data_IF_856179669592
#
_entry.id   IF_856179669592
#
_cell.length_a   1.000
_cell.length_b   1.000
_cell.length_c   1.000
_cell.angle_alpha   90.00
_cell.angle_beta   90.00
_cell.angle_gamma   90.00
#
_symmetry.space_group_name_H-M   'P 1'
#
loop_
_entity.id
_entity.type
_entity.pdbx_description
1 polymer ?
#
# COMPACT_ATOMS: atom_id res chain seq x y z
N UNK A 1 -30.99 57.08 64.08
CA UNK A 1 -29.39 56.76 63.99
C UNK A 1 -28.76 55.39 64.41
N UNK A 2 -28.97 54.56 63.14
CA UNK A 2 -27.67 53.66 62.53
C UNK A 2 -27.40 52.89 63.20
N UNK A 3 -27.26 51.88 62.88
CA UNK A 3 -27.34 50.64 61.63
C UNK A 3 -27.52 49.31 61.93
N UNK A 4 -27.83 48.81 60.97
CA UNK A 4 -28.09 47.29 60.92
C UNK A 4 -26.96 46.56 60.63
N UNK A 5 -26.31 45.38 60.74
CA UNK A 5 -25.02 44.46 59.96
C UNK A 5 -25.35 43.44 59.87
N UNK A 6 -26.52 42.76 59.03
CA UNK A 6 -27.11 41.46 58.81
C UNK A 6 -25.61 40.73 58.00
N UNK A 7 -25.36 39.35 58.71
CA UNK A 7 -24.09 38.98 58.01
C UNK A 7 -25.22 37.66 57.27
N UNK A 8 -24.85 37.73 55.65
CA UNK A 8 -25.18 36.66 55.14
C UNK A 8 -24.35 35.68 54.70
N UNK A 9 -25.03 34.81 55.10
CA UNK A 9 -24.19 33.04 54.31
C UNK A 9 -25.04 33.11 53.57
N UNK A 10 -23.67 33.29 52.15
CA UNK A 10 -24.31 32.81 51.07
C UNK A 10 -24.35 31.09 50.66
N UNK A 11 -24.87 31.20 50.03
CA UNK A 11 -24.93 29.15 49.97
C UNK A 11 -24.08 29.12 48.56
N UNK A 12 -23.36 28.40 49.01
CA UNK A 12 -22.68 27.96 47.56
C UNK A 12 -23.11 27.17 46.75
N UNK A 13 -23.78 27.67 45.56
CA UNK A 13 -23.87 26.77 44.46
C UNK A 13 -22.62 26.10 43.96
N UNK A 14 -22.51 24.59 44.27
CA UNK A 14 -22.09 24.07 43.30
C UNK A 14 -22.05 23.52 41.88
N UNK A 15 -21.55 24.70 41.19
CA UNK A 15 -21.61 24.70 39.65
C UNK A 15 -21.27 23.35 39.49
N UNK A 16 -21.60 22.76 38.76
CA UNK A 16 -21.38 21.14 38.10
C UNK A 16 -20.47 21.93 36.90
N UNK A 17 -19.29 21.36 36.40
CA UNK A 17 -18.18 21.61 35.32
C UNK A 17 -19.46 20.97 34.24
N UNK A 18 -20.04 21.79 33.35
CA UNK A 18 -20.42 21.46 31.83
C UNK A 18 -20.05 22.29 30.93
N UNK A 19 -18.79 21.39 30.24
CA UNK A 19 -17.95 21.96 29.37
C UNK A 19 -16.70 21.17 29.44
N UNK A 20 -16.66 20.28 29.02
CA UNK A 20 -14.97 20.10 28.44
C UNK A 20 -15.24 20.95 26.76
N UNK A 21 -14.96 21.57 26.30
CA UNK A 21 -13.99 22.51 25.27
C UNK A 21 -13.17 21.38 25.12
N UNK A 22 -13.00 20.76 23.79
CA UNK A 22 -12.74 19.78 22.95
C UNK A 22 -11.77 21.31 22.20
N UNK A 23 -10.18 21.45 22.72
CA UNK A 23 -9.95 22.80 21.38
C UNK A 23 -9.64 21.49 20.16
N UNK A 24 -10.34 22.14 19.57
CA UNK A 24 -10.64 22.04 18.05
C UNK A 24 -9.83 22.61 17.42
N UNK A 25 -8.55 23.39 18.27
CA UNK A 25 -7.82 24.13 17.23
C UNK A 25 -6.22 23.37 17.11
N UNK A 26 -5.68 22.18 16.27
CA UNK A 26 -4.39 21.98 16.27
C UNK A 26 -4.76 21.33 14.48
N UNK A 27 -5.52 21.73 13.59
CA UNK A 27 -5.67 20.78 12.30
C UNK A 27 -5.92 22.55 11.50
N UNK A 28 -4.67 23.38 11.37
CA UNK A 28 -4.77 24.58 10.23
C UNK A 28 -3.54 24.24 9.78
N UNK A 29 -3.49 24.74 8.45
CA UNK A 29 -1.80 24.54 8.24
C UNK A 29 -1.41 22.98 7.14
N UNK A 30 -2.47 22.38 6.84
CA UNK A 30 -2.00 21.89 5.62
C UNK A 30 -2.10 22.52 4.13
N UNK A 31 -1.13 23.02 3.55
CA UNK A 31 -1.41 24.08 2.39
C UNK A 31 -2.18 22.85 1.51
N UNK A 32 -2.90 23.66 0.55
CA UNK A 32 -3.56 22.68 -0.45
C UNK A 32 -2.63 22.37 -1.76
N UNK A 33 -2.52 20.81 -1.82
CA UNK A 33 -1.84 20.45 -3.04
C UNK A 33 -2.56 20.53 -4.05
N UNK A 34 -2.44 22.34 -4.65
CA UNK A 34 -2.83 22.23 -6.28
C UNK A 34 -1.93 21.50 -7.25
N UNK A 35 -2.63 20.10 -7.48
CA UNK A 35 -2.04 19.21 -8.27
C UNK A 35 -2.40 19.72 -9.79
N UNK A 36 -2.25 20.86 -10.24
CA UNK A 36 -2.33 21.10 -11.51
C UNK A 36 -2.17 20.13 -12.60
N UNK A 37 -2.68 19.24 -12.61
CA UNK A 37 -3.01 18.01 -14.13
C UNK A 37 -2.94 18.98 -15.30
N UNK A 38 -1.40 19.63 -15.65
CA UNK A 38 -1.39 20.27 -17.05
C UNK A 38 -1.50 18.95 -17.85
N UNK A 39 -2.16 18.47 -17.92
CA UNK A 39 -1.99 17.06 -19.37
C UNK A 39 -2.48 17.89 -20.88
N UNK A 40 -1.62 18.61 -21.06
CA UNK A 40 -1.91 18.99 -22.49
C UNK A 40 -0.97 17.83 -23.14
N UNK A 41 -1.51 16.90 -23.27
CA UNK A 41 -1.08 16.04 -24.82
C UNK A 41 -1.51 16.41 -25.86
N UNK A 42 -1.60 17.48 -26.39
CA UNK A 42 -1.77 17.93 -27.69
C UNK A 42 -1.56 16.81 -28.49
N UNK A 43 -2.27 15.70 -29.00
CA UNK A 43 -1.85 14.94 -30.22
C UNK A 43 -1.79 15.72 -31.39
N UNK A 44 -1.04 15.86 -31.68
CA UNK A 44 -0.65 16.57 -32.94
C UNK A 44 -0.62 16.00 -34.09
N UNK A 45 -1.53 15.27 -34.49
CA UNK A 45 -1.91 14.43 -35.68
C UNK A 45 -2.24 15.69 -36.82
N UNK A 46 -0.98 15.78 -37.02
CA UNK A 46 -0.49 16.74 -38.52
C UNK A 46 0.58 16.30 -39.00
N UNK A 47 0.39 15.49 -40.18
CA UNK A 47 1.25 15.77 -41.48
C UNK A 47 0.33 15.33 -42.62
N UNK A 48 -0.63 16.43 -43.11
CA UNK A 48 -0.90 16.32 -44.20
C UNK A 48 0.05 17.20 -45.35
N UNK A 49 0.52 16.74 -46.21
CA UNK A 49 0.98 17.39 -47.73
C UNK A 49 2.24 16.79 -48.35
N UNK A 50 1.64 15.44 -49.04
CA UNK A 50 1.79 15.88 -50.48
C UNK A 50 2.99 15.97 -51.06
N UNK A 51 2.97 14.91 -52.13
CA UNK A 51 3.61 15.01 -53.34
C UNK A 51 3.77 13.78 -53.80
N UNK A 52 2.67 14.13 -54.25
CA UNK A 52 2.33 12.37 -55.64
C UNK A 52 2.61 13.25 -57.10
N UNK A 53 4.22 13.31 -57.25
CA UNK A 53 4.59 13.42 -58.44
C UNK A 53 4.57 12.79 -59.44
N UNK A 54 3.53 12.40 -60.49
CA UNK A 54 3.41 11.45 -61.41
C UNK A 54 4.72 11.85 -62.26
N UNK A 55 5.85 10.62 -62.02
CA UNK A 55 6.80 11.20 -62.94
C UNK A 55 6.95 9.50 -64.26
N UNK A 56 5.85 10.15 -65.08
CA UNK A 56 6.54 9.28 -66.44
C UNK A 56 8.10 9.49 -66.82
N UNK A 57 9.05 8.53 -66.87
CA UNK A 57 10.18 8.40 -67.58
C UNK A 57 10.53 6.90 -67.04
N UNK A 58 10.97 6.20 -67.79
CA UNK A 58 11.82 5.05 -68.00
C UNK A 58 12.96 4.88 -67.41
N UNK A 59 12.96 5.31 -66.13
CA UNK A 59 14.54 5.09 -65.55
C UNK A 59 14.59 3.86 -65.15
N UNK A 60 15.69 3.52 -66.13
CA UNK A 60 15.98 1.76 -65.53
C UNK A 60 16.08 1.48 -64.22
N UNK A 61 15.03 0.20 -63.85
CA UNK A 61 15.47 0.09 -62.66
C UNK A 61 17.05 -0.24 -61.70
N UNK A 62 17.02 0.34 -61.63
CA UNK A 62 18.76 0.20 -61.22
C UNK A 62 18.78 -0.61 -60.08
N UNK A 63 19.18 -2.11 -60.03
CA UNK A 63 18.95 -3.28 -59.12
C UNK A 63 19.72 -2.88 -58.48
N UNK A 64 19.25 -3.73 -56.91
CA UNK A 64 20.15 -3.79 -55.36
C UNK A 64 21.32 -3.48 -55.56
N UNK A 65 21.61 -4.58 -56.82
CA UNK A 65 22.79 -4.99 -57.18
C UNK A 65 24.11 -3.88 -57.42
N UNK A 66 23.17 -3.08 -58.41
CA UNK A 66 23.81 -1.82 -58.90
C UNK A 66 24.16 -0.74 -57.68
N UNK A 67 23.61 -0.75 -57.10
CA UNK A 67 23.82 0.55 -56.21
C UNK A 67 24.51 0.09 -55.03
N UNK A 68 24.48 -1.54 -54.67
CA UNK A 68 25.52 -1.97 -53.72
C UNK A 68 27.03 -1.53 -54.40
N UNK A 69 26.99 -2.04 -55.86
CA UNK A 69 28.05 -1.78 -56.13
C UNK A 69 28.97 -0.34 -56.15
N UNK A 70 27.69 0.93 -56.50
CA UNK A 70 28.24 2.15 -55.88
C UNK A 70 28.34 2.41 -54.76
N UNK A 71 27.87 1.53 -54.29
CA UNK A 71 27.98 1.81 -52.17
C UNK A 71 26.26 3.06 -51.87
N UNK A 72 25.48 2.79 -52.61
CA UNK A 72 24.44 3.74 -52.18
C UNK A 72 23.27 3.28 -51.48
N UNK A 73 23.34 2.07 -50.73
CA UNK A 73 22.56 1.17 -50.01
C UNK A 73 21.49 2.07 -49.31
N UNK A 74 19.92 2.17 -49.62
CA UNK A 74 18.71 2.88 -49.02
C UNK A 74 18.97 2.30 -46.92
N UNK A 75 18.95 2.95 -46.53
CA UNK A 75 18.93 2.98 -45.27
C UNK A 75 17.74 2.31 -44.51
N UNK A 76 16.91 1.79 -44.95
CA UNK A 76 15.38 1.07 -45.13
C UNK A 76 15.55 0.14 -45.17
N UNK A 77 16.13 -1.01 -46.02
CA UNK A 77 15.64 -1.82 -46.78
C UNK A 77 15.66 -2.67 -45.74
N UNK A 78 14.20 -4.24 -45.98
CA UNK A 78 13.69 -4.67 -45.41
C UNK A 78 14.87 -5.73 -45.09
N UNK A 79 15.33 -6.55 -43.93
CA UNK A 79 15.98 -7.97 -43.81
C UNK A 79 16.03 -9.05 -44.64
N UNK A 80 14.69 -9.52 -45.44
CA UNK A 80 14.65 -10.35 -46.27
C UNK A 80 15.29 -9.75 -47.65
N UNK A 81 15.71 -8.53 -48.04
CA UNK A 81 16.20 -7.99 -49.29
C UNK A 81 17.65 -8.10 -49.38
N UNK A 82 18.14 -7.98 -47.88
CA UNK A 82 19.63 -7.65 -47.46
C UNK A 82 20.13 -9.40 -47.64
N UNK A 83 19.32 -10.47 -47.36
CA UNK A 83 19.39 -11.73 -47.44
C UNK A 83 19.51 -12.01 -48.79
N UNK A 84 18.59 -11.57 -49.56
CA UNK A 84 18.61 -11.92 -51.16
C UNK A 84 19.59 -11.21 -52.05
N UNK A 85 19.93 -9.74 -51.60
CA UNK A 85 20.99 -8.97 -52.51
C UNK A 85 22.47 -9.87 -51.92
N UNK A 86 22.74 -10.24 -50.56
CA UNK A 86 23.75 -10.64 -50.09
C UNK A 86 24.07 -12.42 -51.33
N UNK A 87 22.92 -13.13 -51.25
CA UNK A 87 23.25 -14.25 -51.97
C UNK A 87 23.30 -13.83 -53.29
N UNK A 88 22.74 -12.86 -54.24
CA UNK A 88 22.88 -12.83 -55.62
C UNK A 88 24.32 -12.18 -55.82
N UNK A 89 24.69 -11.12 -54.73
CA UNK A 89 26.42 -10.56 -55.35
C UNK A 89 27.72 -11.80 -55.10
N UNK A 90 27.18 -12.82 -53.73
CA UNK A 90 27.64 -13.94 -53.97
C UNK A 90 27.67 -15.02 -54.93
N UNK A 91 26.66 -15.38 -55.59
CA UNK A 91 27.00 -16.13 -56.59
C UNK A 91 27.26 -15.31 -58.31
N UNK A 92 27.24 -14.19 -58.40
CA UNK A 92 27.66 -13.57 -59.25
C UNK A 92 29.34 -12.73 -59.01
N UNK A 93 29.77 -13.11 -57.94
CA UNK A 93 31.14 -13.14 -57.20
C UNK A 93 31.61 -14.75 -57.84
N UNK A 94 31.08 -15.35 -57.41
CA UNK A 94 31.90 -16.95 -57.60
C UNK A 94 31.38 -17.08 -59.20
N UNK A 95 30.68 -16.49 -59.91
CA UNK A 95 30.44 -17.02 -61.13
C UNK A 95 31.80 -16.13 -62.15
N UNK A 96 31.79 -14.74 -61.47
CA UNK A 96 32.88 -14.44 -61.87
C UNK A 96 34.06 -14.75 -61.53
N UNK A 97 34.59 -15.35 -60.76
CA UNK A 97 35.63 -16.34 -60.71
C UNK A 97 36.29 -17.19 -61.40
N UNK A 98 35.09 -18.60 -61.79
CA UNK A 98 34.68 -19.46 -62.49
C UNK A 98 35.26 -18.65 -64.18
N UNK A 99 34.89 -17.87 -64.64
CA UNK A 99 35.09 -17.12 -65.99
C UNK A 99 36.44 -16.31 -65.87
N UNK A 100 37.26 -16.52 -64.79
CA UNK A 100 38.75 -15.43 -64.50
C UNK A 100 39.09 -14.21 -64.55
N UNK A 101 37.58 -13.47 -64.50
CA UNK A 101 37.70 -11.77 -64.58
C UNK A 101 37.78 -11.46 -62.72
N UNK A 102 39.20 -11.95 -62.56
CA UNK A 102 39.63 -10.95 -60.85
C UNK A 102 39.12 -9.96 -60.32
N UNK A 103 39.20 -8.60 -61.75
CA UNK A 103 38.88 -7.83 -60.89
C UNK A 103 37.54 -6.95 -61.01
N UNK A 104 36.80 -8.04 -61.97
CA UNK A 104 35.14 -7.86 -61.57
C UNK A 104 34.85 -8.43 -60.03
N UNK A 105 35.04 -9.69 -60.21
CA UNK A 105 35.02 -10.40 -59.04
C UNK A 105 35.69 -9.31 -57.61
N UNK A 106 36.55 -8.72 -57.56
CA UNK A 106 36.87 -7.94 -56.62
C UNK A 106 36.19 -6.77 -56.14
N UNK A 107 35.23 -6.20 -57.33
CA UNK A 107 34.06 -5.18 -57.14
C UNK A 107 33.03 -5.80 -56.47
N UNK A 108 32.59 -6.82 -56.52
CA UNK A 108 31.36 -7.52 -56.15
C UNK A 108 31.58 -8.44 -54.70
N UNK A 109 33.39 -8.87 -54.26
CA UNK A 109 33.22 -8.73 -52.95
C UNK A 109 33.43 -7.80 -52.43
N UNK A 110 33.69 -6.24 -52.79
CA UNK A 110 34.04 -4.95 -52.07
C UNK A 110 32.50 -4.87 -51.83
N UNK A 111 31.60 -4.88 -52.87
CA UNK A 111 30.01 -4.81 -52.78
C UNK A 111 29.15 -5.59 -51.63
N UNK A 112 29.77 -6.98 -51.70
CA UNK A 112 29.28 -7.83 -50.68
C UNK A 112 30.04 -7.31 -49.60
N UNK A 113 30.93 -7.16 -49.03
CA UNK A 113 31.26 -6.31 -47.50
C UNK A 113 30.52 -4.85 -47.36
N UNK A 114 30.71 -4.18 -48.05
CA UNK A 114 29.77 -3.03 -47.90
C UNK A 114 28.00 -3.50 -47.86
N UNK A 115 27.41 -4.22 -48.37
CA UNK A 115 26.02 -4.74 -48.35
C UNK A 115 25.79 -5.53 -46.93
N UNK A 116 26.74 -6.07 -46.55
CA UNK A 116 27.16 -6.86 -45.34
C UNK A 116 27.42 -6.10 -44.28
N UNK A 117 27.83 -4.36 -43.82
CA UNK A 117 28.28 -3.98 -43.11
C UNK A 117 27.06 -2.92 -42.84
N UNK A 118 26.46 -2.65 -43.80
CA UNK A 118 25.03 -1.48 -44.15
C UNK A 118 24.16 -2.87 -43.19
N UNK A 119 23.90 -3.90 -43.38
CA UNK A 119 22.90 -5.10 -43.01
C UNK A 119 23.46 -4.80 -41.27
N UNK A 120 24.13 -5.18 -41.05
CA UNK A 120 24.81 -5.60 -39.45
C UNK A 120 24.02 -3.98 -38.59
N UNK A 121 24.57 -2.77 -39.52
CA UNK A 121 24.85 -1.66 -38.90
C UNK A 121 22.90 -1.26 -39.22
N UNK A 122 21.88 -1.51 -40.07
CA UNK A 122 20.60 -1.42 -39.94
C UNK A 122 20.16 -3.21 -38.71
N UNK A 123 20.59 -3.93 -38.55
CA UNK A 123 20.17 -5.12 -37.50
C UNK A 123 20.25 -4.16 -35.99
N UNK A 124 21.62 -3.86 -35.76
CA UNK A 124 21.76 -2.83 -34.67
C UNK A 124 21.03 -1.77 -34.25
N UNK A 125 20.26 -1.19 -35.16
CA UNK A 125 19.71 -0.06 -35.14
C UNK A 125 18.44 -0.57 -34.90
N UNK A 126 17.85 -1.75 -35.31
CA UNK A 126 16.34 -2.50 -35.26
C UNK A 126 16.81 -3.01 -33.45
N UNK A 127 17.38 -3.86 -33.40
CA UNK A 127 17.80 -4.03 -31.70
C UNK A 127 17.86 -3.10 -30.90
N UNK A 128 18.81 -1.85 -31.43
CA UNK A 128 18.82 -0.90 -30.27
C UNK A 128 17.05 0.02 -29.76
N UNK A 129 16.33 0.18 -31.36
CA UNK A 129 15.15 0.68 -30.69
C UNK A 129 14.12 0.05 -30.39
N UNK A 130 14.07 -1.55 -30.79
CA UNK A 130 13.55 -2.82 -29.87
C UNK A 130 13.69 -2.73 -28.10
N UNK A 131 14.63 -2.78 -27.99
CA UNK A 131 15.27 -2.19 -26.54
C UNK A 131 15.02 -1.50 -25.55
N UNK A 132 15.16 0.19 -26.28
CA UNK A 132 14.87 1.34 -25.93
C UNK A 132 13.45 1.08 -25.59
N UNK A 133 12.42 0.34 -26.76
CA UNK A 133 10.92 0.40 -26.47
C UNK A 133 10.85 -0.45 -25.40
N UNK A 134 11.33 -1.28 -25.16
CA UNK A 134 11.18 -2.54 -24.34
C UNK A 134 11.29 -1.90 -22.80
N UNK A 135 12.51 -1.01 -22.58
CA UNK A 135 12.60 -0.23 -21.79
C UNK A 135 11.94 0.52 -21.16
N UNK A 136 11.07 0.95 -22.06
CA UNK A 136 10.51 2.57 -21.52
C UNK A 136 9.23 1.77 -21.05
N UNK A 137 8.34 0.67 -21.59
CA UNK A 137 7.73 -0.30 -21.50
C UNK A 137 7.64 -0.60 -20.11
N UNK A 138 9.04 -0.99 -19.56
CA UNK A 138 9.43 -1.87 -18.18
C UNK A 138 8.82 -0.34 -17.71
N UNK A 139 9.45 0.70 -17.50
CA UNK A 139 9.63 1.61 -16.29
C UNK A 139 8.08 2.04 -16.19
N UNK A 140 7.25 2.47 -17.67
CA UNK A 140 5.49 2.68 -17.71
C UNK A 140 4.98 1.85 -16.48
N UNK A 141 5.23 0.71 -16.57
CA UNK A 141 4.09 -0.73 -16.09
C UNK A 141 4.75 -0.50 -14.73
N UNK A 142 6.15 -0.50 -14.35
CA UNK A 142 6.57 -0.67 -12.76
C UNK A 142 5.98 1.03 -12.09
N UNK A 143 5.70 2.13 -13.37
CA UNK A 143 5.35 3.23 -12.44
C UNK A 143 3.60 3.30 -12.21
N UNK A 144 3.28 2.47 -13.24
CA UNK A 144 1.67 2.20 -13.15
C UNK A 144 1.41 1.66 -11.84
N UNK A 145 2.09 0.70 -11.31
CA UNK A 145 1.66 -0.61 -10.60
C UNK A 145 1.89 0.15 -9.42
N UNK A 146 3.35 0.88 -8.91
CA UNK A 146 3.26 1.68 -7.99
C UNK A 146 2.39 2.97 -7.41
N UNK A 147 1.63 3.30 -8.66
CA UNK A 147 0.37 4.62 -8.88
C UNK A 147 -0.66 3.83 -8.36
N UNK A 148 -0.94 2.23 -8.93
CA UNK A 148 -2.03 1.64 -8.89
C UNK A 148 -2.28 0.97 -7.26
N UNK A 149 -1.36 0.90 -6.52
CA UNK A 149 -0.69 0.27 -5.43
C UNK A 149 -0.94 1.37 -4.22
N UNK A 150 -0.33 2.45 -4.41
CA UNK A 150 -0.21 3.69 -3.38
C UNK A 150 -2.01 3.91 -3.58
N UNK A 151 -2.64 4.35 -4.60
CA UNK A 151 -4.19 4.65 -4.44
C UNK A 151 -4.94 3.72 -3.53
N UNK A 152 -4.58 2.21 -4.31
CA UNK A 152 -5.62 1.51 -3.14
C UNK A 152 -5.09 1.75 -1.72
N UNK A 153 -3.62 1.99 -1.35
CA UNK A 153 -3.78 1.83 -0.34
C UNK A 153 -3.84 2.82 1.08
N UNK A 154 -4.49 4.01 -0.27
CA UNK A 154 -4.91 5.03 0.29
C UNK A 154 -6.64 5.23 0.72
N UNK A 155 -6.83 4.16 -0.03
CA UNK A 155 -8.82 4.21 0.08
C UNK A 155 -8.71 3.32 1.06
N UNK A 156 -7.97 1.96 1.11
CA UNK A 156 -7.95 1.21 2.54
C UNK A 156 -7.46 1.87 3.78
N UNK A 157 -6.83 2.82 4.05
CA UNK A 157 -6.40 3.37 4.95
C UNK A 157 -7.96 4.66 5.50
N UNK A 158 -8.27 5.14 4.26
CA UNK A 158 -9.48 5.84 4.96
C UNK A 158 -10.49 4.95 5.41
N UNK A 159 -10.66 3.68 4.62
CA UNK A 159 -12.25 2.38 5.46
C UNK A 159 -11.47 2.37 6.31
N UNK A 160 -10.25 2.00 6.70
CA UNK A 160 -9.53 1.81 7.93
C UNK A 160 -10.23 2.67 9.27
N UNK A 161 -9.50 3.64 9.05
CA UNK A 161 -9.97 4.86 9.81
C UNK A 161 -11.04 4.94 9.97
N UNK A 162 -12.38 5.45 9.49
CA UNK A 162 -13.67 5.29 8.95
C UNK A 162 -14.04 4.49 10.31
N UNK A 163 -13.72 2.95 9.88
CA UNK A 163 -14.17 1.78 10.76
C UNK A 163 -13.87 1.72 11.99
N UNK A 164 -12.58 2.07 12.22
CA UNK A 164 -12.47 2.66 13.51
C UNK A 164 -12.83 3.89 14.50
N UNK A 165 -12.83 4.88 13.83
CA UNK A 165 -14.12 5.79 14.20
C UNK A 165 -15.27 5.45 14.64
N UNK A 166 -15.83 4.51 14.15
CA UNK A 166 -17.63 4.52 14.35
C UNK A 166 -17.35 3.10 15.44
N UNK A 167 -16.38 2.70 15.40
CA UNK A 167 -16.03 1.51 16.56
C UNK A 167 -15.73 2.26 18.29
N UNK A 168 -15.62 3.43 18.12
CA UNK A 168 -14.95 4.28 18.97
C UNK A 168 -16.72 4.81 19.43
N UNK A 169 -17.22 5.62 18.56
CA UNK A 169 -18.40 6.06 18.64
C UNK A 169 -19.32 5.16 19.19
N UNK A 170 -19.26 4.26 18.93
CA UNK A 170 -20.38 2.81 18.87
C UNK A 170 -20.19 2.71 20.78
N UNK A 171 -19.42 2.76 21.14
CA UNK A 171 -18.69 2.19 22.69
C UNK A 171 -18.85 3.69 22.96
N UNK A 172 -18.63 5.09 22.63
CA UNK A 172 -19.14 6.10 23.88
C UNK A 172 -20.70 6.30 23.83
N UNK A 173 -21.64 5.87 22.73
CA UNK A 173 -23.20 5.44 23.05
C UNK A 173 -23.21 4.54 24.38
N UNK A 174 -22.80 3.11 24.26
CA UNK A 174 -22.91 2.03 25.61
C UNK A 174 -22.65 2.81 26.22
N UNK A 175 -21.36 3.77 26.66
CA UNK A 175 -20.83 3.86 27.84
C UNK A 175 -21.64 4.90 28.21
N UNK A 176 -22.58 5.92 27.62
CA UNK A 176 -23.76 6.94 27.84
C UNK A 176 -24.67 6.09 28.71
N UNK A 177 -25.47 5.08 27.78
CA UNK A 177 -26.81 4.15 28.05
C UNK A 177 -26.23 3.45 29.77
N UNK A 178 -24.82 3.16 29.90
CA UNK A 178 -24.78 2.75 31.09
C UNK A 178 -24.66 3.27 32.44
N UNK A 179 -24.71 4.64 31.90
CA UNK A 179 -24.52 6.09 33.06
C UNK A 179 -25.98 6.28 32.94
N UNK A 180 -26.84 6.23 32.06
CA UNK A 180 -28.24 6.42 32.48
C UNK A 180 -28.92 5.93 32.94
N UNK A 181 -28.52 4.16 32.79
CA UNK A 181 -29.23 3.02 32.91
C UNK A 181 -28.51 3.02 34.99
N UNK A 182 -27.27 3.10 35.06
CA UNK A 182 -26.91 3.22 36.42
C UNK A 182 -27.64 4.66 37.49
N UNK A 183 -27.82 5.94 36.54
CA UNK A 183 -28.71 6.79 37.03
C UNK A 183 -30.02 6.57 37.34
N UNK A 184 -30.94 5.60 36.18
CA UNK A 184 -32.13 5.19 36.74
C UNK A 184 -32.34 4.46 38.01
N UNK A 185 -31.28 3.00 37.70
CA UNK A 185 -31.17 2.17 39.21
C UNK A 185 -31.35 2.98 40.22
N UNK A 186 -30.77 4.05 40.53
CA UNK A 186 -30.18 4.94 42.08
C UNK A 186 -31.35 5.66 42.02
N UNK A 187 -32.32 6.12 40.69
CA UNK A 187 -33.64 6.99 41.41
C UNK A 187 -34.62 5.85 41.47
N UNK A 188 -34.60 4.61 41.27
CA UNK A 188 -35.69 3.62 41.71
C UNK A 188 -36.08 3.78 43.00
N UNK A 189 -37.32 3.92 43.76
CA UNK A 189 -37.79 4.15 45.00
C UNK A 189 -37.42 2.75 46.07
N UNK A 190 -37.02 1.32 45.22
CA UNK A 190 -36.77 -0.26 45.59
C UNK A 190 -35.20 0.65 46.05
N UNK A 191 -34.41 1.19 45.78
CA UNK A 191 -33.04 1.14 45.74
C UNK A 191 -32.61 2.37 47.00
N UNK A 192 -33.34 3.21 46.97
CA UNK A 192 -34.01 4.19 47.70
C UNK A 192 -34.40 3.97 49.22
N UNK A 193 -35.21 2.82 49.38
CA UNK A 193 -35.58 2.26 50.66
C UNK A 193 -34.81 1.34 50.90
N UNK A 194 -33.24 0.70 50.61
CA UNK A 194 -32.19 0.47 51.19
C UNK A 194 -31.60 1.25 51.99
N UNK A 195 -31.44 2.33 52.02
CA UNK A 195 -30.86 3.67 52.61
C UNK A 195 -31.90 4.07 54.00
N UNK A 196 -32.99 4.28 53.87
CA UNK A 196 -34.34 4.80 54.70
C UNK A 196 -34.57 3.88 56.02
N UNK A 197 -33.37 2.88 56.72
CA UNK A 197 -33.48 2.27 57.65
C UNK A 197 -33.72 2.67 58.83
N UNK A 198 -34.70 2.94 59.26
CA UNK A 198 -34.92 3.89 60.95
C UNK A 198 -34.30 2.52 61.94
N UNK A 199 -33.60 2.98 63.06
CA UNK A 199 -32.53 2.39 63.76
C UNK A 199 -33.82 2.01 64.73
N UNK A 200 -32.99 0.45 65.55
CA UNK A 200 -34.00 -0.05 66.72
C UNK A 200 -34.15 0.64 67.70
N UNK A 201 -32.89 1.82 67.71
CA UNK A 201 -32.88 3.10 69.12
C UNK A 201 -34.40 3.80 68.46
N UNK A 202 -34.28 4.37 67.77
CA UNK A 202 -35.82 5.05 67.00
C UNK A 202 -36.84 4.62 67.21
N UNK A 203 -37.46 3.54 66.52
CA UNK A 203 -38.29 2.73 66.88
C UNK A 203 -38.61 2.11 68.16
N UNK A 204 -37.53 2.09 69.18
CA UNK A 204 -38.22 2.27 70.45
C UNK A 204 -38.47 3.53 71.30
N UNK A 205 -38.15 4.50 70.90
CA UNK A 205 -37.95 5.67 71.82
C UNK A 205 -39.66 5.67 71.04
N UNK A 206 -40.11 5.87 69.81
CA UNK A 206 -41.26 6.37 69.46
C UNK A 206 -42.60 4.91 69.79
N UNK A 207 -41.81 4.06 70.01
CA UNK A 207 -42.70 3.51 71.01
C UNK A 207 -43.02 3.41 72.70
N UNK A 208 -42.02 3.90 72.83
CA UNK A 208 -42.30 4.13 74.66
C UNK A 208 -43.17 5.63 74.73
N UNK A 209 -42.46 6.67 73.62
CA UNK A 209 -43.36 7.98 72.83
C UNK A 209 -45.03 6.94 73.23
N UNK A 210 -45.28 6.84 72.24
CA UNK A 210 -46.63 5.87 72.12
C UNK A 210 -47.57 5.94 73.62
N UNK A 211 -46.88 4.77 74.06
CA UNK A 211 -46.61 3.88 75.62
C UNK A 211 -47.24 5.11 76.57
N UNK A 212 -46.42 6.15 76.56
CA UNK A 212 -46.67 6.98 77.54
C UNK A 212 -48.22 8.01 77.40
N UNK A 213 -47.96 8.16 76.34
CA UNK A 213 -49.04 8.48 75.98
C UNK A 213 -50.28 8.14 75.78
N UNK A 214 -50.71 6.70 75.86
CA UNK A 214 -51.48 6.00 76.60
C UNK A 214 -51.80 5.81 77.72
N UNK A 215 -50.85 5.75 78.72
CA UNK A 215 -51.02 6.17 80.20
C UNK A 215 -50.78 7.64 81.17
N UNK A 216 -51.62 8.31 80.39
CA UNK A 216 -51.36 10.14 80.05
C UNK A 216 -50.63 10.51 81.00
N UNK A 217 -49.59 9.97 80.56
CA UNK A 217 -48.33 10.97 81.21
C UNK A 217 -47.25 11.73 79.89
N UNK A 218 -48.39 13.02 79.97
CA UNK A 218 -48.00 13.86 78.83
C UNK A 218 -46.42 14.43 78.50
N UNK A 219 -46.26 15.02 79.64
CA UNK A 219 -44.82 15.60 79.53
C UNK A 219 -43.54 14.82 79.21
N UNK A 220 -43.73 13.71 79.89
CA UNK A 220 -42.83 12.76 79.57
C UNK A 220 -42.82 12.03 77.94
N UNK A 221 -43.65 11.67 77.80
CA UNK A 221 -43.91 11.53 76.64
C UNK A 221 -43.75 12.68 75.12
N UNK A 222 -43.66 14.05 75.32
CA UNK A 222 -43.24 15.25 75.01
C UNK A 222 -41.69 15.24 74.92
N UNK A 223 -40.97 14.74 76.03
CA UNK A 223 -39.75 14.85 76.33
C UNK A 223 -39.03 13.94 75.62
N UNK A 224 -39.82 12.10 75.51
CA UNK A 224 -39.25 11.36 74.45
C UNK A 224 -39.33 11.43 72.99
N UNK A 225 -40.37 12.48 72.80
CA UNK A 225 -40.96 12.18 71.32
C UNK A 225 -39.67 13.37 70.86
N UNK A 226 -39.44 14.59 71.71
CA UNK A 226 -38.03 15.70 71.47
C UNK A 226 -37.27 14.46 71.35
N UNK A 227 -36.39 14.09 71.93
CA UNK A 227 -35.33 13.26 72.20
C UNK A 227 -35.94 12.20 70.39
N UNK A 228 -36.84 11.48 69.76
CA UNK A 228 -36.83 10.96 68.99
C UNK A 228 -36.84 11.74 67.43
N UNK A 229 -37.28 12.80 67.92
CA UNK A 229 -37.08 13.54 66.38
C UNK A 229 -35.22 14.18 65.85
N UNK A 230 -34.96 14.40 67.45
CA UNK A 230 -33.57 14.77 67.42
C UNK A 230 -32.76 13.67 66.66
N UNK A 231 -33.03 12.44 67.29
CA UNK A 231 -32.29 11.33 66.90
C UNK A 231 -32.99 11.00 65.21
N UNK A 232 -34.42 11.08 65.06
CA UNK A 232 -34.34 10.80 63.47
C UNK A 232 -33.76 11.68 62.56
N UNK A 233 -33.69 13.28 62.76
CA UNK A 233 -33.30 14.30 62.28
C UNK A 233 -31.14 13.84 61.82
N UNK A 234 -31.03 12.95 62.86
CA UNK A 234 -29.79 12.72 62.94
C UNK A 234 -29.30 11.75 61.88
N UNK A 235 -30.33 10.64 61.96
CA UNK A 235 -29.97 9.19 61.07
C UNK A 235 -30.37 9.75 59.73
N UNK A 236 -31.39 10.31 59.63
CA UNK A 236 -31.59 10.91 58.03
C UNK A 236 -30.55 11.57 57.28
N UNK A 237 -29.69 12.94 57.47
CA UNK A 237 -28.99 13.22 57.64
C UNK A 237 -27.74 12.16 57.07
N UNK A 238 -27.33 11.15 57.86
CA UNK A 238 -26.24 10.36 57.85
C UNK A 238 -26.94 8.76 56.10
N UNK A 239 -27.59 9.26 56.69
CA UNK A 239 -28.73 8.13 55.50
C UNK A 239 -28.43 8.50 54.28
N UNK A 240 -28.57 9.82 54.27
CA UNK A 240 -28.76 10.42 53.02
C UNK A 240 -27.29 10.86 52.63
N UNK A 241 -26.45 11.07 53.73
CA UNK A 241 -24.81 11.48 53.24
C UNK A 241 -24.24 9.66 52.74
N UNK A 242 -24.75 8.72 53.40
CA UNK A 242 -24.26 7.41 52.65
C UNK A 242 -24.81 7.07 51.58
N UNK A 243 -26.24 7.46 51.21
CA UNK A 243 -26.71 7.40 49.87
C UNK A 243 -26.13 7.64 48.94
N UNK A 244 -25.43 9.09 49.02
CA UNK A 244 -24.85 10.03 47.74
C UNK A 244 -22.89 9.85 48.02
N UNK A 245 -22.44 8.92 48.72
CA UNK A 245 -21.34 8.39 48.96
C UNK A 245 -21.03 7.69 48.52
N UNK A 246 -22.17 6.82 48.26
CA UNK A 246 -22.29 5.02 47.43
C UNK A 246 -22.41 5.72 46.03
N UNK A 247 -23.27 6.40 45.83
CA UNK A 247 -23.32 6.36 44.58
C UNK A 247 -22.49 6.97 43.55
N UNK A 248 -21.63 8.02 43.96
CA UNK A 248 -20.88 8.53 43.83
C UNK A 248 -19.75 7.68 43.39
N UNK A 249 -19.48 6.74 44.45
CA UNK A 249 -18.30 5.51 44.69
C UNK A 249 -18.49 4.59 43.68
N UNK A 250 -19.66 4.04 43.45
CA UNK A 250 -19.89 3.49 42.05
C UNK A 250 -20.26 4.20 41.35
N UNK A 251 -20.30 5.04 41.05
CA UNK A 251 -20.54 5.85 39.32
C UNK A 251 -19.44 6.24 39.40
N UNK A 252 -18.08 6.70 39.82
CA UNK A 252 -16.53 6.77 39.87
C UNK A 252 -16.24 5.57 39.19
N UNK A 253 -16.79 4.37 39.98
CA UNK A 253 -15.55 3.23 39.63
C UNK A 253 -16.19 2.72 37.97
N UNK A 254 -17.77 3.22 37.86
CA UNK A 254 -18.02 2.74 36.07
C UNK A 254 -17.18 3.92 35.38
N UNK A 255 -16.79 4.97 35.17
CA UNK A 255 -16.47 5.74 34.85
C UNK A 255 -14.81 5.56 34.49
N UNK A 256 -14.24 5.02 35.74
CA UNK A 256 -12.88 4.01 35.20
C UNK A 256 -12.91 3.17 34.66
N UNK A 257 -13.66 2.26 34.73
CA UNK A 257 -13.61 1.26 33.74
C UNK A 257 -14.17 1.97 32.11
N UNK A 258 -14.64 2.17 31.99
CA UNK A 258 -15.03 3.00 30.49
C UNK A 258 -14.02 3.62 29.92
N UNK A 259 -13.51 4.29 31.04
CA UNK A 259 -12.01 5.35 30.52
C UNK A 259 -10.65 4.15 30.22
N UNK A 260 -10.61 3.03 30.57
CA UNK A 260 -9.62 1.96 30.74
C UNK A 260 -10.34 1.40 29.27
N UNK A 261 -11.13 0.52 29.40
CA UNK A 261 -11.88 -0.13 27.97
C UNK A 261 -11.41 0.66 26.72
N UNK A 262 -11.82 2.54 27.23
CA UNK A 262 -11.57 3.36 25.81
C UNK A 262 -10.26 3.27 25.80
N UNK A 263 -9.10 3.49 26.38
CA UNK A 263 -7.85 3.28 26.31
C UNK A 263 -7.26 2.45 25.54
N UNK A 264 -7.90 0.71 26.08
CA UNK A 264 -7.45 -0.39 25.44
C UNK A 264 -7.70 -0.41 23.92
N UNK A 265 -8.87 0.24 23.80
CA UNK A 265 -9.20 0.24 22.02
C UNK A 265 -8.62 1.14 20.95
N UNK A 266 -8.76 2.42 21.90
CA UNK A 266 -7.84 3.14 21.13
C UNK A 266 -5.71 2.79 21.27
N UNK A 267 -5.40 2.39 21.93
CA UNK A 267 -4.33 1.32 22.01
C UNK A 267 -4.37 0.35 20.84
N UNK A 268 -5.10 -0.40 21.15
CA UNK A 268 -5.52 -1.85 19.77
C UNK A 268 -5.80 -0.75 18.39
N UNK A 269 -6.51 0.30 18.53
CA UNK A 269 -6.75 0.91 16.93
C UNK A 269 -5.22 1.42 16.23
N UNK A 270 -4.81 1.90 17.43
CA UNK A 270 -3.08 2.55 16.65
C UNK A 270 -2.42 2.06 16.36
N UNK A 271 -1.97 0.76 17.39
CA UNK A 271 -1.27 -0.55 16.37
C UNK A 271 -2.23 -1.14 15.87
N UNK A 272 -3.09 -1.38 15.26
CA UNK A 272 -3.47 -1.61 13.51
C UNK A 272 -3.01 -0.61 12.76
N UNK A 273 -3.29 0.74 12.72
CA UNK A 273 -2.85 1.43 12.04
C UNK A 273 -1.24 1.85 11.71
N UNK A 274 -0.78 1.59 12.79
CA UNK A 274 0.74 1.85 12.40
C UNK A 274 1.24 0.48 11.63
N UNK A 275 0.47 -0.54 12.05
CA UNK A 275 0.93 -2.07 11.66
C UNK A 275 0.35 -2.17 9.88
N UNK A 276 -0.71 -1.43 9.85
CA UNK A 276 -0.73 -1.05 8.16
C UNK A 276 -0.23 -0.29 7.49
N UNK A 277 0.18 1.04 8.21
CA UNK A 277 1.25 1.89 7.70
C UNK A 277 2.54 1.60 7.00
N UNK A 278 2.98 0.37 7.97
CA UNK A 278 4.44 0.02 7.64
C UNK A 278 4.14 -1.40 6.72
N UNK A 279 3.16 -1.57 6.50
CA UNK A 279 3.12 -2.72 5.62
C UNK A 279 2.98 -1.82 3.55
N UNK A 280 2.08 -0.97 4.60
CA UNK A 280 2.43 0.12 3.14
C UNK A 280 3.61 0.61 2.45
N UNK A 281 4.40 0.99 3.52
CA UNK A 281 5.56 1.38 3.41
C UNK A 281 6.47 0.32 2.55
N UNK A 282 6.07 -1.13 3.25
CA UNK A 282 6.92 -2.10 2.69
C UNK A 282 6.90 -2.34 1.36
N UNK A 283 5.72 -2.22 1.03
CA UNK A 283 5.14 -2.86 -0.47
C UNK A 283 4.70 -1.67 -1.49
N UNK A 284 4.92 -0.06 -1.10
CA UNK A 284 5.57 0.72 -1.62
C UNK A 284 7.27 0.55 -2.13
N UNK A 285 8.24 0.67 -1.13
CA UNK A 285 9.37 0.02 -1.05
C UNK A 285 9.80 -1.20 -2.16
N UNK A 286 9.33 -1.94 -2.11
CA UNK A 286 9.48 -2.85 -3.21
C UNK A 286 9.02 -2.58 -4.67
N UNK A 287 7.67 -1.63 -5.09
CA UNK A 287 7.98 -1.13 -5.86
C UNK A 287 8.65 0.03 -6.60
N UNK A 288 9.27 0.63 -5.44
CA UNK A 288 9.95 1.91 -5.86
C UNK A 288 11.76 1.04 -6.45
N UNK A 289 11.70 0.56 -5.93
CA UNK A 289 13.32 -0.63 -6.33
C UNK A 289 12.88 -1.17 -7.33
N UNK A 290 12.18 -2.08 -7.91
CA UNK A 290 11.43 -2.33 -9.41
C UNK A 290 11.44 -0.95 -10.18
N UNK A 291 11.32 -0.26 -9.94
CA UNK A 291 11.31 1.46 -11.02
C UNK A 291 12.59 1.77 -10.76
N UNK A 292 13.37 1.66 -9.90
CA UNK A 292 15.18 1.85 -9.41
C UNK A 292 15.83 0.79 -10.78
N UNK A 293 15.44 -0.70 -10.32
CA UNK A 293 15.89 -1.12 -11.13
C UNK A 293 15.81 -1.15 -12.61
N UNK A 294 14.63 -1.03 -12.96
CA UNK A 294 14.20 -0.84 -14.30
C UNK A 294 15.02 0.20 -15.15
N UNK A 295 15.41 1.94 -14.42
CA UNK A 295 15.84 2.69 -14.83
C UNK A 295 17.05 3.00 -14.84
N UNK A 296 17.91 1.99 -13.71
CA UNK A 296 19.23 1.60 -13.98
C UNK A 296 19.09 0.56 -15.33
N UNK A 297 18.36 -0.24 -15.32
CA UNK A 297 18.97 -1.09 -16.81
C UNK A 297 18.35 -0.34 -18.08
N UNK A 298 17.79 0.74 -17.88
CA UNK A 298 17.53 1.67 -19.62
C UNK A 298 19.02 2.79 -19.16
N UNK A 299 19.59 2.75 -18.19
CA UNK A 299 20.86 3.53 -18.53
C UNK A 299 22.10 2.34 -19.53
N UNK A 300 21.92 1.50 -19.32
CA UNK A 300 22.79 0.43 -20.28
C UNK A 300 21.83 0.46 -21.59
N UNK A 301 20.49 0.49 -21.81
CA UNK A 301 20.14 0.36 -23.50
C UNK A 301 20.52 1.61 -24.14
N UNK A 302 20.68 2.62 -22.77
CA UNK A 302 21.06 4.09 -23.66
C UNK A 302 22.61 4.08 -24.78
N UNK A 303 23.32 3.11 -24.36
CA UNK A 303 24.33 2.95 -25.17
C UNK A 303 24.72 2.01 -25.93
N UNK A 304 24.61 2.28 -27.64
CA UNK A 304 24.02 0.81 -28.38
C UNK A 304 25.19 -0.14 -28.60
N UNK A 305 26.51 0.23 -28.53
CA UNK A 305 27.18 -0.96 -28.63
C UNK A 305 27.27 -1.53 -27.48
N UNK A 306 26.71 -1.26 -26.08
CA UNK A 306 26.40 -2.46 -24.79
C UNK A 306 25.36 -3.13 -25.35
N UNK A 307 24.82 -2.76 -25.73
CA UNK A 307 23.17 -3.86 -26.34
C UNK A 307 23.34 -4.32 -27.50
N UNK A 308 24.30 -4.21 -28.41
CA UNK A 308 25.03 -4.91 -29.40
C UNK A 308 25.82 -5.91 -29.31
N UNK A 309 26.40 -6.02 -28.33
CA UNK A 309 27.32 -6.86 -27.02
C UNK A 309 26.57 -8.10 -27.37
N UNK A 310 25.53 -7.51 -25.74
CA UNK A 310 24.75 -8.61 -25.85
C UNK A 310 23.88 -9.31 -26.64
N UNK A 311 23.89 -8.77 -27.68
CA UNK A 311 22.75 -9.59 -29.11
C UNK A 311 23.56 -9.75 -30.29
N UNK A 312 24.96 -10.10 -30.22
CA UNK A 312 25.71 -10.48 -31.05
C UNK A 312 25.95 -11.84 -31.09
N UNK A 313 26.03 -12.54 -30.06
CA UNK A 313 25.75 -14.21 -30.07
C UNK A 313 24.57 -14.72 -30.55
N UNK A 314 23.16 -14.25 -30.51
CA UNK A 314 22.23 -14.90 -31.15
C UNK A 314 22.34 -13.92 -32.50
N UNK A 315 23.31 -12.73 -33.07
CA UNK A 315 23.09 -12.74 -34.64
C UNK A 315 23.88 -13.56 -35.82
N UNK A 316 23.06 -14.73 -35.68
CA UNK A 316 23.73 -15.11 -36.85
C UNK A 316 23.33 -14.52 -37.98
N UNK A 317 24.93 -15.02 -38.77
CA UNK A 317 24.70 -14.66 -40.36
C UNK A 317 23.78 -15.56 -41.07
N UNK A 318 23.59 -14.93 -41.72
CA UNK A 318 22.08 -15.59 -42.76
C UNK A 318 22.83 -17.02 -43.50
N UNK A 319 22.10 -17.57 -43.22
CA UNK A 319 22.43 -19.14 -43.32
C UNK A 319 22.26 -19.30 -44.62
N UNK A 320 22.92 -18.85 -45.35
CA UNK A 320 23.29 -18.93 -47.20
C UNK A 320 23.00 -20.79 -46.75
N UNK A 321 22.06 -21.09 -47.72
CA UNK A 321 21.82 -22.52 -48.48
C UNK A 321 22.66 -22.88 -49.12
N UNK A 322 24.10 -23.02 -48.66
CA UNK A 322 24.57 -23.59 -49.88
C UNK A 322 23.78 -24.72 -49.95
N UNK A 323 23.41 -25.11 -51.51
CA UNK A 323 22.87 -26.28 -51.89
C UNK A 323 23.84 -27.53 -51.98
N UNK A 324 23.93 -28.00 -50.69
CA UNK A 324 25.09 -28.79 -50.52
C UNK A 324 25.09 -30.06 -51.33
N UNK A 325 25.56 -30.28 -52.11
CA UNK A 325 26.48 -31.07 -53.53
C UNK A 325 25.87 -32.42 -52.78
N UNK A 326 25.21 -33.21 -52.96
CA UNK A 326 24.45 -34.56 -52.70
C UNK A 326 26.42 -35.31 -53.16
N UNK A 327 26.93 -35.38 -52.60
CA UNK A 327 27.98 -36.63 -52.74
C UNK A 327 28.95 -36.41 -51.12
N UNK A 328 28.35 -37.79 -50.60
CA UNK A 328 28.56 -38.27 -49.23
C UNK A 328 28.73 -39.92 -49.31
N UNK A 329 29.58 -40.26 -49.57
CA UNK A 329 30.26 -41.88 -49.82
C UNK A 329 30.24 -41.95 -48.52
N UNK A 330 29.44 -42.92 -47.88
CA UNK A 330 29.49 -43.32 -46.55
C UNK A 330 31.13 -44.52 -46.43
N UNK A 331 31.88 -43.65 -45.30
CA UNK A 331 32.92 -44.46 -44.73
C UNK A 331 32.84 -44.79 -43.26
N UNK A 332 32.80 -45.84 -43.04
CA UNK A 332 32.95 -46.66 -41.72
C UNK A 332 33.15 -46.02 -40.33
N UNK A 333 32.18 -46.58 -39.59
CA UNK A 333 32.34 -46.61 -38.00
C UNK A 333 33.55 -46.91 -37.91
N UNK A 334 33.81 -46.08 -37.01
CA UNK A 334 34.93 -46.72 -35.49
C UNK A 334 33.98 -46.75 -34.22
N UNK A 335 34.56 -47.99 -33.66
CA UNK A 335 33.97 -48.19 -32.31
C UNK A 335 34.20 -47.35 -30.85
N UNK A 336 32.77 -47.19 -30.13
CA UNK A 336 32.94 -46.75 -28.89
C UNK A 336 33.83 -47.47 -27.62
N UNK A 337 34.84 -47.70 -27.82
CA UNK A 337 35.49 -48.52 -26.55
C UNK A 337 36.91 -47.23 -26.29
N UNK A 338 37.18 -46.33 -25.25
CA UNK A 338 38.12 -45.89 -24.20
C UNK A 338 37.76 -44.47 -24.21
N UNK A 339 36.73 -44.35 -23.27
CA UNK A 339 37.00 -43.29 -22.52
C UNK A 339 36.18 -43.63 -21.06
N UNK A 340 37.01 -43.97 -19.99
CA UNK A 340 36.86 -44.01 -18.56
C UNK A 340 35.72 -43.29 -17.92
N UNK A 341 34.48 -43.91 -17.40
CA UNK A 341 34.03 -43.21 -16.96
C UNK A 341 34.53 -42.45 -15.60
N UNK A 342 34.12 -41.20 -15.69
CA UNK A 342 34.77 -39.84 -14.40
C UNK A 342 33.60 -40.26 -13.77
N UNK A 343 34.26 -40.60 -12.37
CA UNK A 343 33.53 -41.02 -10.80
C UNK A 343 32.42 -39.57 -10.91
N UNK A 344 31.33 -39.90 -10.43
CA UNK A 344 30.14 -38.73 -9.87
C UNK A 344 30.31 -38.30 -8.60
N UNK A 345 30.67 -37.52 -9.15
CA UNK A 345 30.79 -36.07 -7.55
C UNK A 345 29.33 -36.33 -6.68
N UNK A 346 29.36 -37.09 -6.01
CA UNK A 346 27.84 -37.15 -4.95
C UNK A 346 27.91 -35.52 -4.40
N UNK A 347 26.66 -34.90 -4.77
CA UNK A 347 26.83 -33.65 -4.04
C UNK A 347 25.76 -34.19 -3.06
N UNK A 348 26.71 -33.67 -1.78
CA UNK A 348 25.45 -33.56 -0.67
C UNK A 348 24.18 -33.36 -0.34
N UNK A 349 23.57 -33.63 -0.67
CA UNK A 349 21.83 -33.04 -0.27
C UNK A 349 22.12 -32.51 1.00
N UNK A 350 22.09 -30.73 0.88
CA UNK A 350 22.28 -29.57 1.78
C UNK A 350 20.80 -30.07 2.35
N UNK A 351 20.61 -30.66 3.45
CA UNK A 351 19.27 -30.69 4.06
C UNK A 351 18.71 -28.76 4.84
N UNK A 352 17.66 -28.32 4.11
CA UNK A 352 17.04 -27.42 4.77
C UNK A 352 16.33 -27.78 5.88
N UNK A 353 16.90 -27.30 7.28
CA UNK A 353 16.23 -28.11 8.67
C UNK A 353 15.08 -27.03 8.33
N UNK A 354 13.66 -27.35 8.58
CA UNK A 354 12.54 -26.91 9.00
C UNK A 354 12.03 -26.46 10.10
N UNK A 355 12.65 -25.32 10.43
CA UNK A 355 12.04 -25.09 11.92
C UNK A 355 10.54 -24.44 12.17
N UNK A 356 9.87 -25.90 12.36
CA UNK A 356 8.33 -25.17 12.71
C UNK A 356 8.30 -24.47 14.16
N UNK A 357 7.91 -22.99 14.15
CA UNK A 357 7.29 -22.35 15.06
C UNK A 357 6.31 -22.66 15.06
N UNK A 358 6.03 -23.34 16.57
CA UNK A 358 4.91 -23.80 17.19
C UNK A 358 4.47 -22.18 17.73
N UNK A 359 3.30 -21.85 16.83
CA UNK A 359 2.58 -20.83 17.88
C UNK A 359 1.31 -21.64 19.45
N UNK A 360 2.12 -21.63 20.29
CA UNK A 360 1.04 -22.35 21.39
C UNK A 360 0.26 -20.76 21.67
N UNK A 361 -0.89 -21.17 21.77
CA UNK A 361 -2.38 -20.69 21.75
C UNK A 361 -2.44 -19.87 23.42
N UNK A 362 -2.49 -18.85 23.90
CA UNK A 362 -2.75 -18.10 25.28
C UNK A 362 -3.89 -16.74 24.51
N UNK A 363 -5.33 -17.82 24.58
CA UNK A 363 -6.77 -16.84 25.22
C UNK A 363 -7.47 -18.13 24.89
#
# INVERSE_FOLDING_TARGET
MTEKTEEDKTFATNEVPTEYHVDDNEIKDLPPLEITIKHDQKIDSSCQTENNTLRTEEEEEETLVDKALEKKLPKNLQQDDYEGLLTQLKENRDALIEEGRATEASAYNDAYKYTWESYQDAYKRKVFKEAKMCSVRRIANAKNLYDEKKEGYEKEEEVIVESLKKRIEKLQIKHQQQIDDYEREWRDPAKIRKYNKTSGKLKELRLQAKMLMKTHRYNEAQMIEAEANRLQEIETKKQQKQMIDDHLAGLNYLIAQQHEELRLVRMSNDIKISTFRTDKVKELDVCQKRIMNAEVSSEFVKKPDQVWAKKKNTFKCPRIMSTRSLNKTSLSKVSPSDTLPLRGVNLSKSSRAKTTFNYRTYL
#
